data_IF_163678119237
#
_entry.id   IF_163678119237
#
_cell.length_a   1.000
_cell.length_b   1.000
_cell.length_c   1.000
_cell.angle_alpha   90.00
_cell.angle_beta   90.00
_cell.angle_gamma   90.00
#
_symmetry.space_group_name_H-M   'P 1'
#
loop_
_entity.id
_entity.type
_entity.pdbx_description
1 polymer ?
#
# COMPACT_ATOMS: atom_id res chain seq x y z
N UNK A 1 0.16 13.23 -10.15
CA UNK A 1 -0.43 11.95 -10.87
C UNK A 1 -0.97 11.05 -9.62
N UNK A 2 -1.76 10.06 -9.88
CA UNK A 2 -2.19 9.04 -8.69
C UNK A 2 -1.62 7.93 -9.23
N UNK A 3 -0.75 7.39 -7.94
CA UNK A 3 -0.15 6.06 -8.20
C UNK A 3 -0.50 5.18 -7.78
N UNK A 4 -1.75 5.06 -6.78
CA UNK A 4 -2.95 4.11 -6.74
C UNK A 4 -3.43 3.95 -7.94
N UNK A 5 -3.84 4.60 -8.67
CA UNK A 5 -5.00 4.67 -10.21
C UNK A 5 -3.86 3.35 -10.87
N UNK A 6 -2.98 4.23 -11.12
CA UNK A 6 -1.91 3.54 -12.00
C UNK A 6 -1.68 2.24 -11.46
N UNK A 7 -1.39 1.72 -10.46
CA UNK A 7 -0.77 0.76 -10.11
C UNK A 7 -2.10 0.11 -10.00
N UNK A 8 -3.35 0.34 -9.78
CA UNK A 8 -4.46 -0.78 -9.74
C UNK A 8 -4.57 -1.14 -11.53
N UNK A 9 -4.30 -0.38 -12.41
CA UNK A 9 -4.64 -0.36 -13.61
C UNK A 9 -3.63 -1.50 -14.54
N UNK A 10 -2.46 -1.54 -13.63
CA UNK A 10 -1.25 -2.24 -13.71
C UNK A 10 -1.72 -3.88 -13.41
N UNK A 11 -2.39 -4.15 -12.44
CA UNK A 11 -2.59 -5.29 -11.97
C UNK A 11 -3.71 -5.95 -12.67
N UNK A 12 -4.65 -4.86 -13.14
CA UNK A 12 -6.40 -5.22 -14.56
C UNK A 12 -5.59 -5.82 -15.15
N UNK A 13 -4.25 -5.14 -15.99
CA UNK A 13 -4.02 -4.80 -17.69
C UNK A 13 -3.11 -6.14 -17.63
N UNK A 14 -2.04 -6.17 -17.19
CA UNK A 14 -1.22 -6.65 -17.00
C UNK A 14 -0.58 -8.05 -15.98
N UNK A 15 -1.53 -8.00 -14.75
CA UNK A 15 -1.50 -9.40 -14.28
C UNK A 15 -2.83 -9.84 -13.76
N UNK A 16 -3.56 -9.50 -14.77
CA UNK A 16 -4.97 -9.96 -14.54
C UNK A 16 -6.01 -10.76 -13.34
N UNK A 17 -5.77 -9.64 -12.50
CA UNK A 17 -6.39 -9.43 -11.07
C UNK A 17 -7.77 -9.45 -11.44
N UNK A 18 -8.49 -9.93 -10.58
CA UNK A 18 -9.78 -10.23 -10.66
C UNK A 18 -10.17 -8.85 -9.96
N UNK A 19 -11.96 -8.53 -10.59
CA UNK A 19 -12.00 -7.04 -9.67
C UNK A 19 -12.60 -7.12 -8.54
N UNK A 20 -12.75 -8.42 -7.80
CA UNK A 20 -12.80 -8.17 -6.67
C UNK A 20 -11.44 -7.91 -5.78
N UNK A 21 -10.26 -8.36 -5.99
CA UNK A 21 -9.15 -8.43 -5.84
C UNK A 21 -8.76 -7.06 -5.63
N UNK A 22 -9.10 -6.37 -6.93
CA UNK A 22 -8.74 -4.86 -7.32
C UNK A 22 -9.48 -4.07 -6.54
N UNK A 23 -10.46 -4.27 -5.87
CA UNK A 23 -11.90 -3.35 -4.81
C UNK A 23 -10.60 -3.62 -3.35
N UNK A 24 -10.51 -4.63 -3.07
CA UNK A 24 -9.40 -5.25 -1.78
C UNK A 24 -8.48 -4.31 -1.97
N UNK A 25 -7.69 -4.60 -2.86
CA UNK A 25 -6.26 -3.51 -3.24
C UNK A 25 -6.50 -1.93 -3.08
N UNK A 26 -7.71 -1.49 -3.37
CA UNK A 26 -8.32 -0.31 -3.71
C UNK A 26 -8.46 0.73 -1.87
N UNK A 27 -8.79 -0.34 -1.46
CA UNK A 27 -9.80 0.01 -0.40
C UNK A 27 -8.28 -0.12 0.79
N UNK A 28 -7.55 -1.07 0.09
CA UNK A 28 -6.39 -1.29 1.59
C UNK A 28 -5.37 -0.08 1.31
N UNK A 29 -5.02 0.05 -0.11
CA UNK A 29 -3.98 0.86 -0.10
C UNK A 29 -5.00 2.86 -0.03
N UNK A 30 -6.25 2.69 -0.14
CA UNK A 30 -6.91 3.85 -0.07
C UNK A 30 -6.74 4.56 1.79
N UNK A 31 -6.73 3.57 2.48
CA UNK A 31 -6.47 3.54 4.29
C UNK A 31 -4.58 4.29 4.31
N UNK A 32 -3.83 3.13 3.90
CA UNK A 32 -2.67 3.62 4.08
C UNK A 32 -2.41 4.99 3.64
N UNK A 33 -2.95 5.54 2.13
CA UNK A 33 -2.56 6.62 1.64
C UNK A 33 -3.22 7.87 2.60
N UNK A 34 -4.52 7.44 3.34
CA UNK A 34 -4.84 8.48 4.04
C UNK A 34 -4.42 8.77 5.39
N UNK A 35 -3.92 7.59 5.46
CA UNK A 35 -2.82 7.46 7.34
C UNK A 35 -1.57 8.54 6.90
N UNK A 36 -0.64 8.34 5.53
CA UNK A 36 0.55 9.04 5.58
C UNK A 36 0.05 10.31 5.18
N UNK A 37 -1.20 10.97 4.32
CA UNK A 37 -1.74 11.80 4.08
C UNK A 37 -1.98 13.29 5.29
N UNK A 38 -2.40 12.38 6.51
CA UNK A 38 -2.43 12.95 7.73
C UNK A 38 -1.46 13.24 8.35
N UNK A 39 0.02 12.64 8.66
CA UNK A 39 1.08 12.94 8.90
C UNK A 39 1.84 13.92 7.64
N UNK A 40 1.68 14.12 6.75
CA UNK A 40 2.11 14.55 5.46
C UNK A 40 3.02 14.07 5.59
N UNK A 41 3.25 12.92 4.96
CA UNK A 41 4.10 11.89 4.47
C UNK A 41 3.70 11.53 3.04
N UNK A 42 5.57 11.86 2.22
CA UNK A 42 5.11 11.41 0.61
C UNK A 42 5.64 9.98 1.14
N UNK A 43 5.09 9.08 -0.19
CA UNK A 43 5.59 8.14 -0.59
C UNK A 43 7.17 8.09 -0.51
N UNK A 44 7.98 8.61 -1.11
CA UNK A 44 9.37 8.90 -0.43
C UNK A 44 9.62 8.77 0.25
N UNK A 45 9.22 9.49 1.33
CA UNK A 45 9.39 9.31 2.66
C UNK A 45 8.42 7.92 3.25
N UNK A 46 8.26 7.02 3.01
CA UNK A 46 8.04 5.86 3.42
C UNK A 46 9.13 5.16 3.62
N UNK A 47 9.30 4.83 5.43
CA UNK A 47 10.52 4.11 5.37
C UNK A 47 9.77 3.33 6.66
N UNK A 48 10.79 2.04 7.27
CA UNK A 48 10.28 1.11 8.24
C UNK A 48 9.99 1.62 9.46
N UNK A 49 9.96 2.87 9.61
CA UNK A 49 9.57 3.73 10.79
C UNK A 49 8.04 3.64 10.74
N UNK A 50 7.61 4.25 9.38
CA UNK A 50 6.05 4.68 8.97
C UNK A 50 5.46 3.63 8.88
N UNK A 51 5.95 2.20 8.43
CA UNK A 51 5.34 1.01 8.26
C UNK A 51 4.83 1.12 9.73
N UNK A 52 5.84 0.93 10.70
CA UNK A 52 5.60 0.34 11.82
C UNK A 52 4.89 1.20 12.89
N UNK A 53 4.22 2.44 12.17
CA UNK A 53 3.67 3.02 12.91
C UNK A 53 2.05 3.13 12.24
N UNK A 54 2.26 2.58 11.45
CA UNK A 54 1.09 2.29 10.56
C UNK A 54 0.42 1.12 10.88
N UNK A 55 1.45 0.16 11.48
CA UNK A 55 1.28 -1.52 11.58
C UNK A 55 0.05 -1.10 13.31
N UNK A 56 0.90 -0.28 13.98
CA UNK A 56 -0.13 -0.16 14.97
C UNK A 56 -1.58 0.56 15.13
N UNK A 57 -1.22 1.89 13.91
CA UNK A 57 -2.47 2.27 13.51
C UNK A 57 -3.88 0.85 13.16
N UNK A 58 -3.20 -0.06 12.50
CA UNK A 58 -4.06 -0.79 12.02
C UNK A 58 -4.72 -2.06 12.87
N UNK A 59 -3.74 -2.67 14.26
CA UNK A 59 -4.03 -2.94 15.55
C UNK A 59 -5.12 -2.07 16.54
N UNK A 60 -5.05 -0.79 16.63
CA UNK A 60 -5.85 0.24 16.84
C UNK A 60 -7.01 0.13 16.08
N UNK A 61 -7.80 -0.23 15.28
CA UNK A 61 -8.60 -0.67 14.44
C UNK A 61 -9.47 -1.95 14.76
N UNK A 62 -8.41 -3.17 15.80
CA UNK A 62 -9.19 -4.48 16.11
C UNK A 62 -9.22 -4.98 15.02
N UNK A 63 -8.58 -5.25 14.12
CA UNK A 63 -8.26 -6.26 12.67
C UNK A 63 -7.81 -7.26 13.12
N UNK A 64 -8.40 -8.26 12.35
CA UNK A 64 -7.94 -9.69 12.62
C UNK A 64 -6.52 -10.17 12.25
N UNK A 65 -5.32 -10.34 12.26
CA UNK A 65 -4.15 -11.00 12.10
C UNK A 65 -4.01 -11.47 10.62
N UNK A 66 -5.41 -11.87 10.25
CA UNK A 66 -5.31 -12.68 8.26
C UNK A 66 -5.82 -10.74 7.71
N UNK A 67 -6.40 -10.16 7.86
CA UNK A 67 -6.63 -9.22 7.46
C UNK A 67 -5.65 -8.27 7.79
N UNK A 68 -4.65 -7.91 8.66
CA UNK A 68 -4.16 -7.01 8.64
C UNK A 68 -2.94 -7.05 7.54
N UNK A 69 -2.61 -8.46 7.68
CA UNK A 69 -1.32 -9.05 6.52
C UNK A 69 -1.98 -9.38 4.84
N UNK A 70 -2.86 -9.24 5.04
CA UNK A 70 -4.08 -8.64 3.71
C UNK A 70 -3.21 -7.30 3.15
N UNK A 71 -3.74 -6.38 4.38
CA UNK A 71 -3.61 -4.66 4.18
C UNK A 71 -1.47 -4.65 4.01
N UNK A 72 -1.10 -5.62 4.73
CA UNK A 72 0.45 -5.11 4.71
C UNK A 72 1.08 -5.95 3.31
N UNK A 73 0.64 -7.14 2.84
CA UNK A 73 0.44 -7.52 1.33
C UNK A 73 0.52 -6.68 0.15
N UNK A 74 -0.96 -5.72 0.71
CA UNK A 74 -0.96 -5.22 -1.07
C UNK A 74 0.02 -3.96 -1.04
N UNK A 75 0.45 -3.51 0.41
CA UNK A 75 1.62 -2.26 0.62
C UNK A 75 2.90 -2.89 -0.18
N UNK A 76 3.29 -3.92 0.82
CA UNK A 76 4.36 -4.89 -0.17
C UNK A 76 4.06 -4.77 -1.76
N UNK A 77 3.35 -5.24 -2.19
CA UNK A 77 3.28 -5.20 -3.81
C UNK A 77 3.06 -3.86 -3.88
N UNK A 78 2.56 -3.10 -3.88
CA UNK A 78 2.60 -1.70 -4.26
C UNK A 78 3.79 -0.80 -4.33
N UNK A 79 4.29 -1.22 -3.33
CA UNK A 79 6.21 -0.51 -3.24
C UNK A 79 6.73 -1.18 -3.73
N UNK A 80 6.64 -2.73 -3.93
CA UNK A 80 7.53 -2.99 -5.30
C UNK A 80 7.05 -2.47 -6.48
N UNK A 81 6.13 -2.71 -7.21
CA UNK A 81 5.85 -1.47 -8.15
C UNK A 81 6.56 0.13 -8.04
N UNK A 82 6.02 0.73 -6.93
CA UNK A 82 6.69 1.69 -7.14
C UNK A 82 8.22 1.78 -7.41
N UNK A 83 8.77 0.86 -6.73
CA UNK A 83 10.34 0.90 -6.79
C UNK A 83 10.51 0.54 -8.28
N UNK A 84 9.75 -0.47 -8.86
CA UNK A 84 10.49 -0.94 -10.34
C UNK A 84 10.34 0.09 -11.29
N UNK A 85 9.01 1.37 -10.74
CA UNK A 85 8.80 2.43 -11.85
C UNK A 85 9.81 3.62 -11.51
N UNK A 86 10.78 3.66 -10.37
CA UNK A 86 11.34 4.51 -10.28
C UNK A 86 10.75 5.29 -9.47
N UNK A 87 9.67 5.89 -9.21
CA UNK A 87 8.62 6.55 -7.87
C UNK A 87 9.36 6.44 -6.79
N UNK A 88 9.60 5.69 -5.96
CA UNK A 88 10.48 5.73 -4.86
C UNK A 88 11.73 4.75 -5.01
N UNK A 89 12.71 5.14 -4.42
CA UNK A 89 14.62 4.76 -4.71
C UNK A 89 14.73 3.46 -3.69
N UNK A 90 13.42 2.96 -2.86
CA UNK A 90 14.02 1.93 -2.20
C UNK A 90 12.43 0.96 -1.20
N UNK A 91 12.37 -0.16 -1.17
CA UNK A 91 10.87 -0.50 -0.64
C UNK A 91 11.21 -0.60 0.89
N UNK A 92 10.83 0.18 1.52
CA UNK A 92 10.44 0.21 3.33
C UNK A 92 9.97 -1.89 3.32
N UNK A 93 9.51 -2.11 2.76
CA UNK A 93 9.57 -3.82 3.57
C UNK A 93 10.84 -5.00 3.16
N UNK A 94 11.67 -4.55 2.24
CA UNK A 94 13.36 -5.35 2.25
C UNK A 94 13.86 -5.34 3.11
#
# INVERSE_FOLDING_TARGET
MDEKKTFLHYLKYQKNYSVLTLESYDRELTDFLLFIGKESISLQEVDYYVIQNYLIHLNEKHLSHTTINHYLSSLRSFFKYLCKQEIVSSNPFT
#
